data_IF_993319136530
#
_entry.id   IF_993319136530
#
_cell.length_a   1.000
_cell.length_b   1.000
_cell.length_c   1.000
_cell.angle_alpha   90.00
_cell.angle_beta   90.00
_cell.angle_gamma   90.00
#
_symmetry.space_group_name_H-M   'P 1'
#
loop_
_entity.id
_entity.type
_entity.pdbx_description
1 polymer ?
#
# COMPACT_ATOMS: atom_id res chain seq x y z
N UNK A 1 -10.08 -28.21 -16.05
CA UNK A 1 -9.29 -29.14 -15.04
C UNK A 1 -8.90 -28.14 -13.86
N UNK A 2 -9.25 -28.10 -13.04
CA UNK A 2 -9.13 -27.41 -11.94
C UNK A 2 -7.57 -27.73 -11.25
N UNK A 3 -6.43 -26.50 -11.11
CA UNK A 3 -5.49 -26.86 -10.97
C UNK A 3 -5.71 -27.74 -9.40
N UNK A 4 -4.71 -28.91 -8.59
CA UNK A 4 -4.93 -30.01 -7.88
C UNK A 4 -3.58 -29.66 -7.22
N UNK A 5 -2.44 -28.55 -7.45
CA UNK A 5 -1.61 -28.66 -6.42
C UNK A 5 -1.08 -26.95 -6.68
N UNK A 6 -0.32 -26.72 -5.78
CA UNK A 6 0.39 -25.26 -5.51
C UNK A 6 1.37 -24.72 -6.75
N UNK A 7 2.00 -26.09 -7.42
CA UNK A 7 2.72 -25.48 -8.45
C UNK A 7 1.94 -25.70 -10.17
N UNK A 8 0.92 -26.06 -10.17
CA UNK A 8 -0.33 -26.43 -11.03
C UNK A 8 0.00 -24.71 -11.43
N UNK A 9 -0.17 -24.66 -13.07
CA UNK A 9 -0.13 -23.26 -14.19
C UNK A 9 -1.75 -23.24 -13.41
N UNK A 10 -2.10 -21.87 -13.34
CA UNK A 10 -3.14 -21.22 -13.05
C UNK A 10 -3.93 -20.74 -13.56
N UNK A 11 -3.35 -19.98 -15.27
CA UNK A 11 -4.27 -20.00 -15.89
C UNK A 11 -3.96 -20.98 -17.52
N UNK A 12 -5.14 -21.60 -18.32
CA UNK A 12 -4.85 -22.51 -19.12
C UNK A 12 -5.73 -22.10 -20.34
N UNK A 13 -5.69 -22.35 -21.27
CA UNK A 13 -5.85 -22.28 -22.90
C UNK A 13 -7.79 -22.29 -22.99
N UNK A 14 -8.52 -21.62 -23.19
CA UNK A 14 -9.90 -22.09 -23.37
C UNK A 14 -10.40 -23.68 -24.66
N UNK A 15 -9.35 -23.60 -25.53
CA UNK A 15 -9.66 -24.79 -26.84
C UNK A 15 -9.12 -26.08 -26.26
N UNK A 16 -9.26 -27.13 -26.23
CA UNK A 16 -8.44 -28.40 -26.08
C UNK A 16 -8.02 -28.41 -27.77
N UNK A 17 -6.47 -29.37 -26.75
CA UNK A 17 -6.36 -29.99 -25.91
C UNK A 17 -6.31 -28.63 -24.62
N UNK A 18 -6.60 -28.59 -23.83
CA UNK A 18 -6.10 -27.69 -22.95
C UNK A 18 -4.75 -28.07 -22.27
N UNK A 19 -3.60 -26.21 -22.59
CA UNK A 19 -2.87 -25.85 -22.10
C UNK A 19 -2.23 -24.96 -21.30
N UNK A 20 -1.45 -25.33 -20.36
CA UNK A 20 -1.13 -23.80 -19.76
C UNK A 20 -0.95 -22.45 -20.79
N UNK A 21 -1.40 -21.67 -20.37
CA UNK A 21 -1.20 -20.36 -21.01
C UNK A 21 0.69 -19.91 -21.12
N UNK A 22 0.90 -19.93 -22.45
CA UNK A 22 2.11 -19.73 -22.63
C UNK A 22 2.55 -18.15 -22.92
N UNK A 23 3.38 -17.37 -22.38
CA UNK A 23 3.99 -16.03 -22.51
C UNK A 23 3.45 -15.44 -24.21
N UNK A 24 3.45 -16.29 -25.45
CA UNK A 24 3.01 -15.66 -26.26
C UNK A 24 1.50 -15.74 -26.60
N UNK A 25 0.63 -16.80 -25.94
CA UNK A 25 -0.59 -16.41 -25.92
C UNK A 25 -1.05 -15.75 -25.40
N UNK A 26 -0.08 -15.34 -24.10
CA UNK A 26 -0.79 -14.45 -22.94
C UNK A 26 -0.82 -13.05 -23.75
N UNK A 27 0.70 -12.76 -24.58
CA UNK A 27 0.51 -11.64 -25.41
C UNK A 27 -0.42 -11.28 -26.63
N UNK A 28 -0.65 -12.58 -27.49
CA UNK A 28 -1.66 -13.09 -28.17
C UNK A 28 -2.67 -12.33 -28.38
N UNK A 29 -3.30 -12.98 -26.76
CA UNK A 29 -4.74 -12.33 -26.43
C UNK A 29 -4.97 -10.92 -25.58
N UNK A 30 -3.54 -10.43 -25.23
CA UNK A 30 -3.58 -8.82 -25.08
C UNK A 30 -3.84 -8.06 -25.96
N UNK A 31 -2.70 -8.43 -27.09
CA UNK A 31 -2.78 -7.77 -28.81
C UNK A 31 -4.48 -7.50 -29.33
N UNK A 32 -4.99 -8.93 -29.22
CA UNK A 32 -6.62 -8.50 -29.06
C UNK A 32 -7.07 -7.95 -28.98
N UNK A 33 -7.38 -8.09 -27.40
CA UNK A 33 -7.76 -6.81 -26.44
C UNK A 33 -7.85 -5.73 -26.65
N UNK A 34 -6.41 -5.18 -27.08
CA UNK A 34 -6.26 -3.93 -26.94
C UNK A 34 -6.59 -3.52 -28.70
N UNK A 35 -7.10 -4.67 -29.71
CA UNK A 35 -7.17 -4.37 -30.62
C UNK A 35 -8.75 -3.71 -30.75
N UNK A 36 -9.59 -4.51 -29.80
CA UNK A 36 -10.73 -4.26 -29.83
C UNK A 36 -11.42 -3.20 -28.70
N UNK A 37 -10.13 -2.44 -28.47
CA UNK A 37 -10.44 -1.53 -27.10
C UNK A 37 -10.24 -0.25 -28.08
N UNK A 38 -9.53 0.03 -29.21
CA UNK A 38 -8.76 1.03 -29.94
C UNK A 38 -7.65 1.45 -29.57
N UNK A 39 -7.26 0.73 -28.08
CA UNK A 39 -6.11 1.03 -27.48
C UNK A 39 -4.63 0.59 -28.21
N UNK A 40 -3.65 0.73 -27.67
CA UNK A 40 -2.20 0.50 -27.93
C UNK A 40 -1.63 0.56 -26.42
N UNK A 41 -2.20 -0.06 -25.28
CA UNK A 41 -1.53 -0.07 -23.70
C UNK A 41 -0.52 -1.26 -24.43
N UNK A 42 0.56 -1.07 -23.36
CA UNK A 42 1.48 -2.40 -23.03
C UNK A 42 1.43 -2.92 -21.31
N UNK A 43 1.84 -3.73 -21.49
CA UNK A 43 1.64 -4.63 -19.94
C UNK A 43 2.14 -3.99 -18.64
N UNK A 44 3.39 -2.40 -19.04
CA UNK A 44 3.95 -1.58 -18.39
C UNK A 44 2.81 -0.37 -18.15
N UNK A 45 1.85 -0.26 -19.19
CA UNK A 45 1.45 0.85 -18.63
C UNK A 45 -0.09 0.57 -17.72
N UNK A 46 -0.27 -1.03 -17.52
CA UNK A 46 -1.09 -1.60 -16.81
C UNK A 46 -0.87 -1.67 -15.47
N UNK A 47 0.95 -2.24 -15.43
CA UNK A 47 1.98 -1.90 -14.32
C UNK A 47 1.50 -0.73 -13.41
N UNK A 48 1.82 0.51 -14.44
CA UNK A 48 1.93 2.29 -13.90
C UNK A 48 0.52 2.57 -13.26
N UNK A 49 -0.80 2.21 -14.08
CA UNK A 49 -1.84 2.22 -13.55
C UNK A 49 -2.50 2.19 -12.21
N UNK A 50 -1.66 0.19 -12.02
CA UNK A 50 -1.95 -0.09 -10.32
C UNK A 50 -1.17 0.77 -9.75
N UNK A 51 0.17 0.77 -9.96
CA UNK A 51 1.04 1.43 -8.82
C UNK A 51 0.85 2.66 -8.63
N UNK A 52 -0.03 4.00 -9.14
CA UNK A 52 -1.02 4.91 -9.01
C UNK A 52 -1.76 4.84 -7.95
N UNK A 53 -2.93 3.49 -8.15
CA UNK A 53 -4.04 3.49 -7.62
C UNK A 53 -3.57 2.89 -6.43
N UNK A 54 -2.50 2.39 -6.49
CA UNK A 54 -2.25 1.39 -4.75
C UNK A 54 -1.51 2.59 -3.86
N UNK A 55 -0.61 3.53 -4.71
CA UNK A 55 -0.03 4.48 -4.04
C UNK A 55 -0.59 6.06 -3.64
N UNK A 56 -1.74 5.93 -4.35
CA UNK A 56 -2.72 6.89 -3.82
C UNK A 56 -3.67 6.53 -2.67
N UNK A 57 -3.71 5.11 -2.18
CA UNK A 57 -4.95 4.34 -1.20
C UNK A 57 -4.39 5.07 0.23
N UNK A 58 -4.64 5.63 0.91
CA UNK A 58 -3.99 6.41 2.44
C UNK A 58 -4.06 5.00 3.23
N UNK A 59 -4.68 4.05 2.99
CA UNK A 59 -4.67 2.97 3.82
C UNK A 59 -3.29 1.89 3.48
N UNK A 60 -2.68 1.92 2.34
CA UNK A 60 -1.78 1.45 1.65
C UNK A 60 -0.53 2.39 1.75
N UNK A 61 0.70 1.72 2.75
CA UNK A 61 2.03 2.19 3.15
C UNK A 61 3.02 2.18 1.87
N UNK A 62 3.99 2.82 1.71
CA UNK A 62 4.37 2.81 0.46
C UNK A 62 5.35 1.31 -0.04
N UNK A 63 5.57 1.26 1.52
CA UNK A 63 6.34 -0.34 1.39
C UNK A 63 5.50 -0.93 1.32
N UNK A 64 4.15 -1.41 1.02
CA UNK A 64 3.19 -2.52 0.69
C UNK A 64 3.15 -2.46 -1.13
N UNK A 65 2.87 -0.91 -1.16
CA UNK A 65 3.02 -0.86 -2.59
C UNK A 65 4.34 -1.65 -2.96
N UNK A 66 5.48 -1.47 -2.59
CA UNK A 66 7.02 -1.40 -3.28
C UNK A 66 7.17 -3.27 -3.21
N UNK A 67 5.97 -4.31 -2.08
CA UNK A 67 6.21 -5.42 -2.11
C UNK A 67 5.32 -6.02 -3.23
N UNK A 68 4.22 -5.96 -3.50
CA UNK A 68 3.40 -5.89 -4.28
C UNK A 68 3.34 -5.97 -5.31
N UNK A 69 4.65 -5.01 -5.97
CA UNK A 69 4.96 -4.41 -6.92
C UNK A 69 6.62 -5.45 -7.23
N UNK A 70 6.81 -6.47 -6.21
CA UNK A 70 8.35 -6.75 -6.58
C UNK A 70 9.43 -5.95 -6.44
N UNK A 71 9.29 -4.68 -5.60
CA UNK A 71 10.36 -3.60 -6.69
C UNK A 71 11.81 -3.99 -5.58
N UNK A 72 12.63 -4.05 -5.75
CA UNK A 72 13.85 -4.13 -4.50
C UNK A 72 14.52 -3.25 -4.29
N UNK A 73 13.99 -1.87 -5.08
CA UNK A 73 14.22 -0.11 -4.09
C UNK A 73 12.81 0.31 -3.38
N UNK A 74 12.94 1.55 -2.72
CA UNK A 74 12.10 2.04 -2.68
C UNK A 74 11.96 3.17 -3.18
N UNK A 75 13.17 3.63 -4.12
CA UNK A 75 13.11 4.73 -4.87
C UNK A 75 12.60 4.39 -6.56
N UNK A 76 12.01 3.23 -6.82
CA UNK A 76 11.76 2.93 -8.06
C UNK A 76 9.84 2.61 -7.93
N UNK A 77 9.48 3.08 -6.67
CA UNK A 77 7.88 2.65 -6.15
C UNK A 77 7.49 4.40 -5.30
N UNK A 78 8.64 5.16 -5.67
CA UNK A 78 8.41 6.76 -5.05
C UNK A 78 7.89 7.12 -5.93
N UNK A 79 8.30 7.04 -7.67
CA UNK A 79 7.86 7.59 -8.30
C UNK A 79 6.42 7.64 -8.55
N UNK A 80 5.43 7.13 -7.73
CA UNK A 80 3.82 6.68 -7.65
C UNK A 80 3.29 7.39 -7.11
N UNK A 81 4.03 8.49 -6.14
CA UNK A 81 4.15 9.33 -4.80
C UNK A 81 3.70 10.86 -5.41
N UNK A 82 3.95 11.24 -6.76
CA UNK A 82 3.72 12.56 -7.00
C UNK A 82 2.40 13.39 -6.49
N UNK A 83 1.78 13.58 -5.76
CA UNK A 83 0.53 14.31 -5.50
C UNK A 83 0.47 15.41 -6.63
N UNK A 84 -0.92 15.63 -6.78
CA UNK A 84 -1.27 16.56 -8.14
C UNK A 84 -1.18 18.02 -6.96
N UNK A 85 -1.64 19.58 -7.59
CA UNK A 85 -1.81 20.12 -6.94
C UNK A 85 -2.95 20.41 -5.92
N UNK A 86 -4.05 19.72 -6.49
CA UNK A 86 -5.55 19.54 -5.68
C UNK A 86 -5.35 18.65 -4.54
N UNK A 87 -4.34 17.76 -4.88
CA UNK A 87 -4.35 16.53 -3.64
C UNK A 87 -3.49 17.59 -2.47
N UNK A 88 -2.55 17.94 -2.85
CA UNK A 88 -1.72 18.54 -2.11
C UNK A 88 -2.76 20.09 -0.91
N UNK A 89 -3.08 21.09 -2.05
CA UNK A 89 -4.44 21.54 -1.19
C UNK A 89 -4.94 21.09 -0.29
N UNK A 90 -5.53 20.05 -0.59
CA UNK A 90 -6.60 19.34 0.71
C UNK A 90 -5.88 18.84 1.60
N UNK A 91 -4.82 18.47 1.42
CA UNK A 91 -3.78 17.78 2.50
C UNK A 91 -3.53 18.94 3.70
N UNK A 92 -2.99 20.01 2.96
CA UNK A 92 -3.10 21.31 3.56
C UNK A 92 -3.94 21.54 4.25
N UNK A 93 -5.17 21.97 3.98
CA UNK A 93 -6.51 22.51 4.33
C UNK A 93 -6.87 21.40 5.54
N UNK A 94 -6.93 20.07 5.43
CA UNK A 94 -6.89 19.38 6.22
C UNK A 94 -6.02 19.09 7.21
N UNK A 95 -5.18 19.17 7.29
CA UNK A 95 -3.40 19.72 8.48
C UNK A 95 -3.92 20.88 8.93
N UNK A 96 -4.40 21.66 8.49
CA UNK A 96 -4.79 23.07 9.31
C UNK A 96 -6.01 22.66 10.33
N UNK A 97 -6.88 22.24 9.49
CA UNK A 97 -8.38 22.24 10.28
C UNK A 97 -7.58 21.01 11.69
N UNK A 98 -7.22 19.98 11.58
CA UNK A 98 -7.38 19.04 12.95
C UNK A 98 -6.08 19.72 13.57
N UNK A 99 -5.06 20.77 13.23
CA UNK A 99 -4.65 21.68 14.61
C UNK A 99 -5.27 22.58 15.16
N UNK A 100 -6.41 22.95 13.80
CA UNK A 100 -7.34 24.34 14.64
C UNK A 100 -8.43 23.65 15.68
N UNK A 101 -8.66 22.27 15.77
CA UNK A 101 -9.94 21.47 16.50
C UNK A 101 -9.07 21.49 17.99
N UNK A 102 -9.54 21.92 18.75
CA UNK A 102 -9.13 21.92 20.35
C UNK A 102 -8.64 20.40 20.46
N UNK A 103 -7.43 20.14 20.97
CA UNK A 103 -6.58 18.98 21.14
C UNK A 103 -7.54 19.15 22.82
N UNK A 104 -8.34 17.45 22.91
CA UNK A 104 -8.91 17.23 24.33
C UNK A 104 -7.93 17.37 25.58
N UNK A 105 -8.05 18.14 26.24
CA UNK A 105 -7.18 17.96 27.35
C UNK A 105 -6.65 17.19 28.04
N UNK A 106 -5.48 17.01 27.75
CA UNK A 106 -4.49 16.04 28.22
C UNK A 106 -5.07 15.17 29.35
N UNK A 107 -5.92 14.07 29.74
CA UNK A 107 -5.77 14.02 31.60
C UNK A 107 -4.64 14.18 32.26
N UNK A 108 -4.00 15.52 32.85
CA UNK A 108 -2.89 15.24 33.68
C UNK A 108 -3.15 14.45 34.47
N UNK A 109 -2.37 13.32 34.26
CA UNK A 109 -2.24 12.42 35.40
C UNK A 109 -1.38 13.28 36.66
N UNK A 110 -2.10 13.06 37.64
CA UNK A 110 -1.68 14.62 38.83
C UNK A 110 0.04 14.39 38.74
N UNK A 111 0.64 15.25 39.15
CA UNK A 111 2.39 14.84 38.86
C UNK A 111 2.51 14.58 40.85
N UNK A 112 1.64 13.80 41.32
CA UNK A 112 1.93 12.64 42.41
C UNK A 112 3.12 11.94 42.37
N UNK A 113 4.05 12.02 42.53
CA UNK A 113 5.02 11.00 42.54
C UNK A 113 4.58 10.03 43.53
N UNK A 114 4.16 8.61 42.87
CA UNK A 114 3.83 7.60 43.73
C UNK A 114 4.47 7.28 44.82
N UNK A 115 4.22 6.73 45.85
CA UNK A 115 4.60 6.92 47.21
C UNK A 115 5.84 5.35 46.90
N UNK A 116 5.25 4.57 46.47
CA UNK A 116 6.61 3.52 46.23
C UNK A 116 7.69 4.12 45.96
N UNK A 117 7.53 4.63 44.83
CA UNK A 117 8.79 5.28 43.98
C UNK A 117 9.51 6.25 44.43
N UNK A 118 8.73 7.33 45.45
CA UNK A 118 9.57 7.92 46.14
C UNK A 118 10.17 6.87 47.23
N UNK A 119 9.76 6.58 48.16
CA UNK A 119 10.01 5.31 49.19
C UNK A 119 11.73 4.77 48.57
N UNK A 120 11.45 3.99 47.23
CA UNK A 120 12.80 3.61 46.84
C UNK A 120 13.47 4.94 46.93
N UNK A 121 13.74 5.98 46.00
CA UNK A 121 14.65 6.79 45.41
C UNK A 121 14.99 7.31 47.01
N UNK A 122 14.54 7.97 47.88
CA UNK A 122 14.74 8.05 49.14
C UNK A 122 15.36 7.11 50.53
N UNK A 123 15.13 6.15 50.68
CA UNK A 123 15.33 5.10 51.49
C UNK A 123 14.56 5.08 52.41
N UNK A 124 13.15 4.91 52.63
CA UNK A 124 12.86 4.97 53.97
C UNK A 124 13.34 3.58 54.84
N UNK A 125 14.37 3.90 55.52
CA UNK A 125 14.52 3.41 56.94
C UNK A 125 13.18 3.48 57.78
N UNK A 126 12.88 2.48 57.58
CA UNK A 126 11.24 2.13 59.26
C UNK A 126 12.34 1.71 60.42
N UNK A 127 11.83 2.31 61.04
CA UNK A 127 12.17 2.07 62.71
C UNK A 127 13.49 2.04 63.11
#
# INVERSE_FOLDING_TARGET
>A
MVPTGPDDPLWWTLRKPFRPVTYHAARAMFVRANALLGSDWSLHDLRHTAAYRLARDPGMPITDVQWVLGHASLTTTQIYTTPTPADVIDAVVAHHRRRAEPRPPAEREPLGYRKESLDVLFGRRDS
#
